data_IF_127361896494
#
_entry.id   IF_127361896494
#
_cell.length_a   1.000
_cell.length_b   1.000
_cell.length_c   1.000
_cell.angle_alpha   90.00
_cell.angle_beta   90.00
_cell.angle_gamma   90.00
#
_symmetry.space_group_name_H-M   'P 1'
#
loop_
_entity.id
_entity.type
_entity.pdbx_description
1 polymer ?
#
# COMPACT_ATOMS: atom_id res chain seq x y z
N UNK A 1 21.15 -12.46 23.85
CA UNK A 1 19.70 -11.83 23.22
C UNK A 1 19.17 -10.74 22.76
N UNK A 2 19.94 -9.51 23.71
CA UNK A 2 19.27 -7.97 23.44
C UNK A 2 19.96 -7.31 21.74
N UNK A 3 21.14 -7.41 21.14
CA UNK A 3 21.93 -7.67 20.46
C UNK A 3 20.69 -8.06 19.29
N UNK A 4 20.12 -9.24 19.05
CA UNK A 4 19.21 -9.61 17.60
C UNK A 4 17.76 -8.59 18.09
N UNK A 5 17.73 -8.46 18.97
CA UNK A 5 16.18 -7.34 19.31
C UNK A 5 16.65 -5.81 18.72
N UNK A 6 17.56 -5.46 19.28
CA UNK A 6 18.27 -4.07 18.26
C UNK A 6 18.60 -4.48 16.74
N UNK A 7 18.67 -5.48 16.34
CA UNK A 7 18.87 -5.72 15.16
C UNK A 7 17.50 -5.63 14.43
N UNK A 8 16.38 -6.72 14.76
CA UNK A 8 15.12 -6.34 14.20
C UNK A 8 14.50 -5.36 14.26
N UNK A 9 14.70 -4.82 15.07
CA UNK A 9 14.02 -3.22 15.43
C UNK A 9 14.56 -2.27 14.14
N UNK A 10 15.71 -2.53 13.64
CA UNK A 10 16.53 -1.85 12.68
C UNK A 10 15.84 -2.19 11.68
N UNK A 11 15.86 -3.87 11.32
CA UNK A 11 15.70 -3.86 10.54
C UNK A 11 13.60 -3.61 10.14
N UNK A 12 13.11 -3.88 11.07
CA UNK A 12 11.26 -3.35 10.68
C UNK A 12 11.94 -1.78 9.94
N UNK A 13 12.39 -0.95 11.08
CA UNK A 13 12.67 0.54 10.61
C UNK A 13 12.79 0.39 8.74
N UNK A 14 14.00 -0.59 8.84
CA UNK A 14 13.82 -0.28 6.91
C UNK A 14 13.41 -0.91 6.04
N UNK A 15 12.44 -1.83 6.56
CA UNK A 15 11.54 -2.41 5.95
C UNK A 15 10.12 -1.54 5.98
N UNK A 16 9.64 -0.83 7.13
CA UNK A 16 9.13 0.32 6.37
C UNK A 16 9.57 1.52 5.50
N UNK A 17 11.00 1.89 5.87
CA UNK A 17 10.98 2.97 5.23
C UNK A 17 11.19 2.11 3.34
N UNK A 18 11.51 1.11 3.33
CA UNK A 18 11.42 0.36 1.99
C UNK A 18 9.95 0.72 1.31
N UNK A 19 9.02 0.30 2.32
CA UNK A 19 8.11 0.38 1.76
C UNK A 19 7.49 2.23 1.29
N UNK A 20 7.47 2.84 1.87
CA UNK A 20 7.46 4.19 1.88
C UNK A 20 8.40 4.52 0.61
N UNK A 21 9.60 3.97 0.57
CA UNK A 21 10.30 4.35 -1.02
C UNK A 21 9.30 3.95 -1.87
N UNK A 22 9.17 2.58 -1.81
CA UNK A 22 7.88 1.66 -2.98
C UNK A 22 6.62 2.84 -2.99
N UNK A 23 6.12 3.04 -2.36
CA UNK A 23 4.80 3.77 -2.59
C UNK A 23 5.13 5.22 -3.15
N UNK A 24 6.59 6.31 -2.85
CA UNK A 24 6.28 7.21 -3.82
C UNK A 24 7.74 7.19 -4.91
N UNK A 25 8.31 6.22 -4.96
CA UNK A 25 9.18 6.44 -6.26
C UNK A 25 8.35 5.21 -7.19
N UNK A 26 7.87 4.07 -6.70
CA UNK A 26 7.02 3.23 -7.37
C UNK A 26 6.39 3.44 -8.35
N UNK A 27 5.46 4.47 -8.52
CA UNK A 27 4.72 4.82 -10.04
C UNK A 27 6.00 5.43 -11.19
N UNK A 28 7.10 5.34 -10.51
CA UNK A 28 7.71 5.92 -11.57
C UNK A 28 8.51 4.25 -12.13
N UNK A 29 9.04 3.62 -11.26
CA UNK A 29 10.14 2.43 -11.82
C UNK A 29 8.44 0.73 -12.12
N UNK A 30 8.12 0.90 -11.83
CA UNK A 30 7.02 0.17 -11.49
C UNK A 30 5.32 0.58 -11.70
N UNK A 31 4.87 1.19 -12.84
CA UNK A 31 3.93 1.94 -13.15
C UNK A 31 2.81 1.18 -13.10
N UNK A 32 3.10 0.28 -13.73
CA UNK A 32 1.76 -1.25 -13.80
C UNK A 32 0.74 -1.69 -12.23
N UNK A 33 1.65 -1.79 -11.35
CA UNK A 33 1.63 -1.93 -9.98
C UNK A 33 0.77 -0.65 -9.35
N UNK A 34 0.63 0.31 -9.68
CA UNK A 34 0.17 1.97 -9.82
C UNK A 34 -0.98 1.98 -10.54
N UNK A 35 -0.92 1.15 -11.70
CA UNK A 35 -2.62 1.44 -12.83
C UNK A 35 -3.70 1.75 -12.09
N UNK A 36 -4.23 2.85 -12.91
CA UNK A 36 -6.08 3.07 -12.41
C UNK A 36 -6.81 1.79 -13.15
N UNK A 37 -7.76 1.16 -12.84
CA UNK A 37 -8.89 0.59 -13.22
C UNK A 37 -8.73 1.17 -14.93
N UNK A 38 -8.49 0.71 -15.58
CA UNK A 38 -8.56 0.47 -16.98
C UNK A 38 -10.14 0.84 -17.66
N UNK A 39 -11.24 0.52 -17.28
CA UNK A 39 -12.53 0.89 -17.20
C UNK A 39 -13.39 1.33 -16.15
N UNK A 40 -14.36 2.01 -16.25
CA UNK A 40 -15.01 2.11 -15.41
C UNK A 40 -16.10 1.13 -14.87
N UNK A 41 -16.50 1.33 -13.93
CA UNK A 41 -17.29 0.27 -13.49
C UNK A 41 -18.24 0.83 -12.48
N UNK A 42 -19.60 1.26 -13.39
CA UNK A 42 -21.01 1.58 -12.79
C UNK A 42 -21.75 0.59 -12.39
N UNK A 43 -22.03 0.51 -10.71
CA UNK A 43 -22.92 -0.30 -10.08
C UNK A 43 -24.26 0.03 -9.70
N UNK A 44 -25.44 -0.42 -10.16
CA UNK A 44 -26.58 0.33 -9.51
C UNK A 44 -26.45 0.12 -7.84
N UNK A 45 -27.18 1.04 -6.99
CA UNK A 45 -27.09 1.04 -6.12
C UNK A 45 -28.52 1.05 -5.09
N UNK A 46 -29.24 -0.19 -4.79
CA UNK A 46 -30.42 0.25 -4.18
C UNK A 46 -30.31 1.05 -3.06
N UNK A 47 -31.06 2.11 -2.44
CA UNK A 47 -31.36 3.00 -1.32
C UNK A 47 -32.64 2.27 -0.82
N UNK A 48 -32.26 1.78 0.50
CA UNK A 48 -33.42 1.50 1.35
C UNK A 48 -34.05 2.47 2.35
N UNK A 49 -35.35 2.77 1.87
CA UNK A 49 -35.85 4.20 3.11
C UNK A 49 -36.42 3.81 3.96
N UNK A 50 -35.88 3.49 5.18
CA UNK A 50 -36.24 3.41 6.82
C UNK A 50 -37.83 3.76 6.54
N UNK A 51 -38.42 2.50 6.65
CA UNK A 51 -40.05 3.26 7.47
C UNK A 51 -40.08 4.06 8.61
#
# INVERSE_FOLDING_TARGET
MWALVKAALILVVLAALGVLAYAYVGPMLFPADFAAPATEVVKPVTLEIGQ
#
